data_IF_447819370997
#
_entry.id   IF_447819370997
#
_cell.length_a   1.000
_cell.length_b   1.000
_cell.length_c   1.000
_cell.angle_alpha   90.00
_cell.angle_beta   90.00
_cell.angle_gamma   90.00
#
_symmetry.space_group_name_H-M   'P 1'
#
loop_
_entity.id
_entity.type
_entity.pdbx_description
1 polymer ?
#
# COMPACT_ATOMS: atom_id res chain seq x y z
N UNK A 1 -25.47 -2.71 -0.57
CA UNK A 1 -23.90 -3.38 -1.41
C UNK A 1 -22.85 -3.22 -0.70
N UNK A 2 -22.71 -4.70 0.20
CA UNK A 2 -21.00 -4.63 0.54
C UNK A 2 -20.27 -4.80 -0.69
N UNK A 3 -19.56 -3.82 -0.34
CA UNK A 3 -18.23 -3.39 -1.27
C UNK A 3 -17.00 -4.63 -1.35
N UNK A 4 -16.75 -4.98 -1.96
CA UNK A 4 -15.46 -6.03 -2.03
C UNK A 4 -13.90 -5.13 -1.04
N UNK A 5 -13.62 -5.77 -0.65
CA UNK A 5 -12.07 -5.06 -0.53
C UNK A 5 -11.35 -3.85 -1.54
N UNK A 6 -11.31 -4.88 -3.12
CA UNK A 6 -10.82 -4.11 -3.83
C UNK A 6 -11.14 -2.76 -4.35
N UNK A 7 -12.72 -2.65 -4.54
CA UNK A 7 -13.61 -1.73 -4.85
C UNK A 7 -13.59 -0.56 -3.54
N UNK A 8 -13.54 -1.05 -1.92
CA UNK A 8 -13.14 0.14 -1.13
C UNK A 8 -11.84 0.34 -1.04
N UNK A 9 -10.60 -0.08 -1.17
CA UNK A 9 -9.01 0.35 -1.56
C UNK A 9 -9.11 1.06 -2.78
N UNK A 10 -10.02 1.03 -3.60
CA UNK A 10 -10.44 1.57 -4.86
C UNK A 10 -10.70 2.73 -4.92
N UNK A 11 -11.97 2.76 -4.50
CA UNK A 11 -12.81 4.03 -3.75
C UNK A 11 -11.86 4.86 -2.82
N UNK A 12 -11.20 4.45 -1.99
CA UNK A 12 -10.02 5.40 -1.14
C UNK A 12 -8.77 6.00 -1.79
N UNK A 13 -8.64 5.28 -3.24
CA UNK A 13 -7.61 6.27 -3.03
C UNK A 13 -8.15 7.43 -4.35
N UNK A 14 -9.05 6.89 -5.04
CA UNK A 14 -9.69 7.91 -5.96
C UNK A 14 -10.29 8.99 -4.80
N UNK A 15 -10.99 9.11 -3.66
CA UNK A 15 -11.08 10.08 -2.66
C UNK A 15 -9.69 10.97 -2.49
N UNK A 16 -8.61 10.01 -2.32
CA UNK A 16 -7.59 10.94 -1.82
C UNK A 16 -6.86 11.92 -3.08
N UNK A 17 -6.93 10.84 -4.57
CA UNK A 17 -6.58 11.53 -5.94
C UNK A 17 -7.38 12.89 -6.37
N UNK A 18 -8.58 12.65 -5.83
CA UNK A 18 -9.68 13.72 -6.27
C UNK A 18 -9.43 15.18 -5.18
N UNK A 19 -9.20 14.74 -4.04
CA UNK A 19 -8.98 15.78 -3.05
C UNK A 19 -7.36 16.30 -2.83
N UNK A 20 -6.25 15.83 -3.43
CA UNK A 20 -5.34 16.19 -3.64
C UNK A 20 -5.32 17.31 -5.20
N UNK A 21 -6.23 16.92 -6.46
CA UNK A 21 -5.87 17.54 -7.49
C UNK A 21 -6.54 18.49 -7.65
N UNK A 22 -8.01 18.83 -6.81
CA UNK A 22 -8.39 19.84 -6.11
C UNK A 22 -7.88 20.86 -5.48
N UNK A 23 -6.65 20.56 -4.88
CA UNK A 23 -6.29 21.33 -3.94
C UNK A 23 -5.16 22.11 -4.34
N UNK A 24 -4.65 20.81 -5.62
CA UNK A 24 -3.69 21.50 -6.48
C UNK A 24 -4.24 22.75 -7.30
N UNK A 25 -5.49 22.73 -8.13
CA UNK A 25 -6.14 23.10 -9.30
C UNK A 25 -6.51 24.45 -8.60
N UNK A 26 -6.94 24.61 -7.43
CA UNK A 26 -7.53 25.75 -6.81
C UNK A 26 -6.14 26.58 -5.60
N UNK A 27 -5.50 26.20 -5.79
CA UNK A 27 -4.22 26.82 -4.65
C UNK A 27 -4.68 27.12 -3.40
N UNK A 28 -5.38 25.40 -2.64
CA UNK A 28 -5.63 25.33 -1.54
C UNK A 28 -4.67 24.72 -0.59
N UNK A 29 -4.46 25.42 0.27
CA UNK A 29 -3.66 24.45 1.55
C UNK A 29 -4.36 23.57 2.01
N UNK A 30 -3.55 22.43 1.85
CA UNK A 30 -4.00 21.41 2.93
C UNK A 30 -3.74 21.17 4.27
N UNK A 31 -4.54 20.97 5.42
CA UNK A 31 -3.65 21.19 6.92
C UNK A 31 -2.89 19.79 7.35
N UNK A 32 -1.93 19.88 7.93
CA UNK A 32 -1.26 18.84 8.26
C UNK A 32 -1.87 17.75 8.40
N UNK A 33 -2.87 17.67 9.39
CA UNK A 33 -4.31 16.68 9.70
C UNK A 33 -4.74 15.86 8.37
N UNK A 34 -5.19 16.79 7.38
CA UNK A 34 -5.61 16.61 6.08
C UNK A 34 -4.66 15.61 5.48
N UNK A 35 -3.71 16.11 5.76
CA UNK A 35 -2.19 15.27 4.65
C UNK A 35 -2.33 13.69 5.78
N UNK A 36 -2.26 13.81 6.88
CA UNK A 36 -2.05 12.61 7.45
C UNK A 36 -2.82 11.61 7.46
N UNK A 37 -4.31 12.60 7.05
CA UNK A 37 -5.62 11.45 7.11
C UNK A 37 -5.43 11.17 5.89
N UNK A 38 -5.03 11.92 4.69
CA UNK A 38 -4.86 11.46 3.42
C UNK A 38 -3.52 10.33 3.24
N UNK A 39 -2.50 10.29 3.71
CA UNK A 39 -1.29 9.59 3.89
C UNK A 39 -1.98 8.15 4.64
N UNK A 40 -2.93 7.69 5.74
CA UNK A 40 -3.32 7.10 6.28
C UNK A 40 -3.78 6.28 5.32
N UNK A 41 -4.81 7.11 4.59
CA UNK A 41 -5.81 6.28 3.05
C UNK A 41 -5.15 6.00 2.04
N UNK A 42 -4.17 6.78 1.87
CA UNK A 42 -3.25 5.65 0.93
C UNK A 42 -2.65 4.66 1.35
N UNK A 43 -2.10 4.72 2.76
CA UNK A 43 -1.18 3.55 3.06
C UNK A 43 -2.09 2.33 3.09
N UNK A 44 -3.53 2.85 4.01
CA UNK A 44 -4.30 1.66 3.84
C UNK A 44 -4.74 0.47 2.36
N UNK A 45 -5.31 1.38 1.49
CA UNK A 45 -5.44 1.43 -0.12
C UNK A 45 -4.44 0.66 -0.52
N UNK A 46 -3.67 1.14 -0.42
CA UNK A 46 -2.15 0.45 -1.30
C UNK A 46 -1.90 -1.09 -0.35
N UNK A 47 -2.41 -1.24 1.17
CA UNK A 47 -2.08 -2.51 1.93
C UNK A 47 -3.35 -3.85 1.29
N UNK A 48 -4.16 -2.80 0.99
CA UNK A 48 -5.32 -4.14 0.75
C UNK A 48 -5.14 -4.59 -0.53
N UNK A 49 -4.67 -3.24 -1.72
CA UNK A 49 -4.20 -3.98 -3.19
C UNK A 49 -2.79 -4.89 -3.27
N UNK A 50 -1.77 -4.80 -2.26
CA UNK A 50 -0.88 -5.48 -2.40
C UNK A 50 -1.42 -7.00 -2.06
N UNK A 51 -2.68 -7.16 -1.19
CA UNK A 51 -2.87 -7.99 -0.42
C UNK A 51 -3.85 -9.00 -1.14
N UNK A 52 -4.58 -8.55 -2.13
CA UNK A 52 -5.69 -9.00 -2.88
C UNK A 52 -4.96 -9.29 -4.58
N UNK A 53 -4.26 -8.23 -4.85
CA UNK A 53 -3.42 -8.71 -6.14
C UNK A 53 -2.20 -9.11 -6.05
N UNK A 54 -1.33 -8.92 -5.44
CA UNK A 54 0.10 -9.22 -5.38
C UNK A 54 -0.22 -10.98 -4.83
N UNK A 55 0.72 -12.21 -6.04
CA UNK A 55 0.36 -12.99 -5.90
C UNK A 55 0.94 -13.21 -4.45
N UNK A 56 0.79 -14.44 -3.00
CA UNK A 56 1.03 -14.31 -1.99
C UNK A 56 2.35 -14.49 -2.68
N UNK A 57 3.71 -14.19 -2.00
CA UNK A 57 5.14 -14.36 -2.10
C UNK A 57 5.24 -15.92 -1.13
N UNK A 58 3.99 -17.05 -1.42
CA UNK A 58 4.82 -18.23 -0.83
C UNK A 58 6.32 -18.19 -1.55
N UNK A 59 7.08 -18.31 -0.49
CA UNK A 59 8.27 -18.65 -0.39
C UNK A 59 8.10 -19.80 -1.15
N UNK A 60 8.81 -19.71 -2.43
CA UNK A 60 9.30 -21.07 -3.09
C UNK A 60 9.32 -22.67 -1.85
N UNK A 61 8.68 -23.68 -1.74
CA UNK A 61 8.94 -24.47 -1.11
C UNK A 61 10.78 -24.35 -0.91
N UNK A 62 11.44 -24.34 -0.12
CA UNK A 62 12.35 -24.46 0.11
C UNK A 62 13.40 -23.02 0.07
N UNK A 63 12.81 -22.05 -0.06
CA UNK A 63 13.30 -20.23 -0.19
C UNK A 63 14.06 -19.95 1.55
N UNK A 64 13.70 -20.76 2.43
CA UNK A 64 14.24 -20.63 3.66
C UNK A 64 15.73 -21.27 3.67
N UNK A 65 15.65 -22.36 3.03
CA UNK A 65 16.84 -23.09 3.10
C UNK A 65 17.98 -22.43 2.26
N UNK A 66 17.98 -21.67 1.23
CA UNK A 66 18.74 -20.95 0.75
C UNK A 66 19.12 -19.56 1.72
N UNK A 67 18.60 -19.28 2.14
CA UNK A 67 18.69 -17.75 3.36
C UNK A 67 19.37 -18.41 4.48
N UNK A 68 19.32 -19.66 5.00
CA UNK A 68 20.18 -20.57 6.01
C UNK A 68 21.66 -20.71 5.31
N UNK A 69 21.83 -21.72 4.18
CA UNK A 69 23.12 -21.92 3.22
C UNK A 69 23.74 -20.25 2.79
N UNK A 70 23.00 -19.39 3.00
CA UNK A 70 24.23 -17.86 2.48
C UNK A 70 24.38 -17.08 3.90
N UNK A 71 23.50 -17.23 5.05
CA UNK A 71 24.29 -16.78 5.94
C UNK A 71 25.66 -17.28 6.26
N UNK A 72 25.31 -18.83 6.40
CA UNK A 72 26.65 -19.42 6.87
C UNK A 72 27.95 -18.88 6.03
N UNK A 73 27.55 -19.20 4.33
CA UNK A 73 28.87 -18.61 3.85
C UNK A 73 29.27 -16.96 4.19
N UNK A 74 28.83 -15.91 4.64
CA UNK A 74 29.25 -14.67 4.85
C UNK A 74 29.73 -14.28 6.08
N UNK A 75 30.22 -15.63 6.73
CA UNK A 75 30.99 -15.29 8.33
C UNK A 75 32.63 -15.73 8.16
N UNK A 76 32.89 -14.45 7.02
CA UNK A 76 34.58 -13.87 7.01
C UNK A 76 34.34 -12.51 7.10
#
# INVERSE_FOLDING_TARGET
MELTPLEYARLHLEQVRAQLLDAAAFDKALTPDQLERAAWRIREGLRIYREHTEPHRTARPGAACLDYRGAYRRSW
#
